data_IF_775530463365
#
_entry.id   IF_775530463365
#
_cell.length_a   1.000
_cell.length_b   1.000
_cell.length_c   1.000
_cell.angle_alpha   90.00
_cell.angle_beta   90.00
_cell.angle_gamma   90.00
#
_symmetry.space_group_name_H-M   'P 1'
#
loop_
_entity.id
_entity.type
_entity.pdbx_description
1 polymer ?
#
# COMPACT_ATOMS: atom_id res chain seq x y z
N UNK A 1 8.79 -13.28 16.60
CA UNK A 1 7.78 -14.15 15.93
C UNK A 1 7.71 -12.98 13.95
N UNK A 2 8.09 -14.08 13.54
CA UNK A 2 8.23 -13.50 12.20
C UNK A 2 6.79 -13.08 11.59
N UNK A 3 6.69 -12.05 11.82
CA UNK A 3 5.60 -10.92 11.08
C UNK A 3 6.05 -9.61 10.69
N UNK A 4 5.50 -8.97 9.40
CA UNK A 4 5.65 -7.26 9.59
C UNK A 4 5.88 -6.21 10.15
N UNK A 5 4.45 -6.95 11.18
CA UNK A 5 3.99 -5.99 12.04
C UNK A 5 5.02 -5.98 13.20
N UNK A 6 5.22 -7.16 14.17
CA UNK A 6 6.25 -7.70 14.78
C UNK A 6 7.83 -6.92 14.28
N UNK A 7 8.11 -7.04 13.36
CA UNK A 7 9.83 -6.19 12.64
C UNK A 7 9.66 -4.56 12.67
N UNK A 8 7.80 -4.12 12.45
CA UNK A 8 7.46 -2.84 12.53
C UNK A 8 7.90 -2.53 13.98
N UNK A 9 7.45 -3.17 14.98
CA UNK A 9 7.34 -2.72 16.76
C UNK A 9 8.57 -2.85 17.00
N UNK A 10 9.49 -4.13 16.49
CA UNK A 10 10.91 -4.08 16.75
C UNK A 10 11.62 -2.37 16.57
N UNK A 11 11.19 -2.48 15.43
CA UNK A 11 12.37 -1.14 14.31
C UNK A 11 11.94 0.01 15.26
N UNK A 12 10.74 0.62 15.60
CA UNK A 12 10.20 1.73 15.56
C UNK A 12 9.15 1.76 16.83
N UNK A 13 9.14 0.98 17.44
CA UNK A 13 7.89 1.09 18.36
C UNK A 13 6.52 1.62 18.14
N UNK A 14 5.78 1.28 19.01
CA UNK A 14 4.07 1.65 18.59
C UNK A 14 3.99 2.47 18.04
N UNK A 15 2.77 2.90 16.75
CA UNK A 15 2.64 3.77 16.12
C UNK A 15 1.63 3.25 14.71
N UNK A 16 1.64 4.63 14.03
CA UNK A 16 1.33 4.04 12.99
C UNK A 16 1.83 3.35 11.67
N UNK A 17 1.72 2.39 11.33
CA UNK A 17 2.47 1.45 10.51
C UNK A 17 2.18 2.09 8.99
N UNK A 18 0.69 2.08 8.83
CA UNK A 18 0.70 2.57 7.10
C UNK A 18 -0.68 3.24 7.38
N UNK A 19 -0.93 3.95 5.91
CA UNK A 19 -2.10 4.15 5.95
C UNK A 19 -2.49 3.65 4.70
N UNK A 20 -4.22 4.00 4.27
CA UNK A 20 -4.62 3.27 3.14
C UNK A 20 -5.43 4.58 2.94
N UNK A 21 -5.50 4.18 1.20
CA UNK A 21 -6.17 5.20 0.41
C UNK A 21 -7.64 4.86 -0.57
N UNK A 22 -8.72 4.78 -0.11
CA UNK A 22 -9.32 4.27 -1.07
C UNK A 22 -9.19 4.48 -2.55
N UNK A 23 -9.30 3.33 -3.79
CA UNK A 23 -9.18 3.98 -5.10
C UNK A 23 -10.37 3.61 -5.92
N UNK A 24 -10.88 3.69 -6.91
CA UNK A 24 -11.85 3.36 -7.85
C UNK A 24 -11.20 2.25 -8.88
N UNK A 25 -9.95 2.50 -9.18
CA UNK A 25 -9.06 1.87 -10.34
C UNK A 25 -7.98 1.62 -9.93
N UNK A 26 -7.19 1.04 -9.25
CA UNK A 26 -5.77 0.86 -8.82
C UNK A 26 -4.91 0.52 -9.92
N UNK A 27 -5.21 -0.11 -11.11
CA UNK A 27 -4.63 -0.42 -11.70
C UNK A 27 -4.04 1.42 -13.05
N UNK A 28 -5.31 2.06 -13.08
CA UNK A 28 -4.61 3.62 -13.91
C UNK A 28 -4.24 3.91 -12.60
N UNK A 29 -4.66 3.93 -11.07
CA UNK A 29 -3.49 4.92 -9.90
C UNK A 29 -2.05 4.36 -9.92
N UNK A 30 -1.86 2.94 -10.42
CA UNK A 30 -0.11 2.51 -10.49
C UNK A 30 0.31 2.97 -11.19
N UNK A 31 -0.70 3.02 -13.09
CA UNK A 31 0.18 3.28 -13.87
C UNK A 31 0.58 4.73 -13.75
N UNK A 32 -0.14 5.84 -13.60
CA UNK A 32 -0.23 7.36 -12.98
C UNK A 32 1.07 7.71 -12.22
N UNK A 33 1.13 6.40 -11.36
CA UNK A 33 2.37 6.76 -10.47
C UNK A 33 3.55 6.12 -10.86
N UNK A 34 3.67 5.47 -10.95
CA UNK A 34 4.71 4.72 -12.39
C UNK A 34 5.08 5.80 -12.89
N UNK A 35 4.24 6.52 -14.02
CA UNK A 35 4.81 7.21 -15.03
C UNK A 35 5.58 8.59 -14.20
N UNK A 36 4.88 9.47 -12.85
CA UNK A 36 5.11 9.95 -12.46
C UNK A 36 6.67 9.64 -11.10
N UNK A 37 7.28 8.79 -11.98
CA UNK A 37 8.67 8.29 -11.19
C UNK A 37 8.39 7.50 -9.59
N UNK A 38 6.87 7.57 -8.94
CA UNK A 38 6.77 7.16 -7.54
C UNK A 38 7.17 5.65 -7.22
N UNK A 39 8.29 5.14 -6.79
CA UNK A 39 8.76 4.11 -5.99
C UNK A 39 7.45 3.43 -5.60
N UNK A 40 6.90 2.16 -6.44
CA UNK A 40 6.39 1.31 -6.09
C UNK A 40 6.89 0.25 -5.33
N UNK A 41 6.18 -0.64 -3.92
CA UNK A 41 6.31 -2.19 -3.43
C UNK A 41 5.46 -2.97 -4.81
N UNK A 42 4.60 -2.98 -4.64
CA UNK A 42 3.79 -3.56 -5.66
C UNK A 42 3.70 -3.23 -7.01
N UNK A 43 4.03 -3.23 -8.03
CA UNK A 43 3.93 -2.98 -9.56
C UNK A 43 2.94 -3.20 -9.66
N UNK A 44 1.86 -4.62 -9.65
CA UNK A 44 0.59 -4.68 -9.52
C UNK A 44 -0.08 -4.84 -8.59
N UNK A 45 -1.09 -4.67 -8.14
CA UNK A 45 -1.81 -5.32 -7.06
C UNK A 45 -1.82 -6.56 -6.92
N UNK A 46 -2.05 -6.65 -5.58
CA UNK A 46 -2.25 -7.82 -4.77
C UNK A 46 -3.50 -8.33 -3.52
N UNK A 47 -4.42 -9.35 -3.60
CA UNK A 47 -5.12 -9.23 -2.84
C UNK A 47 -4.98 -9.34 -1.32
N UNK A 48 -5.36 -8.22 -0.68
CA UNK A 48 -5.18 -7.76 0.44
C UNK A 48 -6.61 -8.18 1.32
N UNK A 49 -6.82 -7.81 2.57
CA UNK A 49 -7.74 -7.93 3.44
C UNK A 49 -9.17 -7.84 2.98
N UNK A 50 -10.27 -8.63 3.28
CA UNK A 50 -11.36 -8.53 2.68
C UNK A 50 -11.87 -8.88 1.26
N UNK A 51 -10.47 -9.63 0.48
CA UNK A 51 -10.48 -9.81 -0.84
C UNK A 51 -10.26 -8.48 -1.86
N UNK A 52 -9.95 -7.65 -0.88
CA UNK A 52 -9.66 -6.10 -1.89
C UNK A 52 -8.31 -6.15 -2.28
N UNK A 53 -8.40 -5.30 -3.64
CA UNK A 53 -6.74 -5.46 -4.38
C UNK A 53 -6.37 -4.02 -3.53
N UNK A 54 -4.98 -4.40 -3.82
CA UNK A 54 -4.45 -3.62 -2.75
C UNK A 54 -2.77 -3.19 -3.71
N UNK A 55 -2.23 -2.27 -3.06
CA UNK A 55 -0.60 -2.07 -3.75
C UNK A 55 -0.23 -0.90 -2.53
N UNK A 56 1.68 -1.17 -2.12
CA UNK A 56 1.68 -0.38 -1.25
C UNK A 56 3.06 0.80 -2.36
N UNK A 57 2.86 1.98 -1.59
CA UNK A 57 3.65 2.74 -2.76
C UNK A 57 4.76 3.03 -1.62
N UNK A 58 6.35 2.98 -2.15
CA UNK A 58 7.36 3.01 -1.13
C UNK A 58 7.27 4.05 -0.13
N UNK A 59 7.43 4.28 0.59
CA UNK A 59 8.09 5.54 1.84
C UNK A 59 9.20 6.52 1.36
N UNK A 60 9.53 6.21 1.01
CA UNK A 60 10.49 7.40 -0.39
C UNK A 60 9.80 8.25 -0.91
N UNK A 61 8.56 7.59 -1.85
CA UNK A 61 7.76 8.44 -2.63
C UNK A 61 6.76 9.38 -1.80
N UNK A 62 6.75 9.27 -0.29
CA UNK A 62 5.64 10.03 0.01
C UNK A 62 6.15 10.14 1.54
N UNK A 63 7.24 10.95 1.48
CA UNK A 63 7.92 11.54 2.59
C UNK A 63 7.51 10.87 3.85
N UNK A 64 8.36 9.36 3.90
CA UNK A 64 8.29 8.52 4.89
C UNK A 64 6.75 7.43 5.05
N UNK A 65 6.20 7.98 4.66
CA UNK A 65 4.74 7.18 5.16
C UNK A 65 4.79 5.94 4.00
N UNK A 66 4.70 4.54 4.70
CA UNK A 66 4.11 3.60 3.82
C UNK A 66 2.89 3.79 3.81
N UNK A 67 2.34 3.83 2.12
CA UNK A 67 0.70 4.30 1.79
C UNK A 67 0.59 3.25 0.84
N UNK A 68 -1.04 2.67 1.46
CA UNK A 68 -1.47 1.48 0.47
C UNK A 68 -2.70 2.01 -0.13
N UNK A 69 -2.86 1.68 -1.50
CA UNK A 69 -3.70 1.99 -2.19
C UNK A 69 -4.87 0.99 -2.27
N UNK A 70 -6.01 0.84 -1.83
CA UNK A 70 -6.80 0.09 -1.65
C UNK A 70 -8.46 0.35 -2.18
N UNK A 71 -8.37 -1.04 -3.40
CA UNK A 71 -9.90 -1.03 -4.26
C UNK A 71 -10.45 -2.48 -3.89
N UNK A 72 -11.81 -1.82 -3.14
CA UNK A 72 -13.08 -2.45 -2.96
C UNK A 72 -13.39 -3.61 -4.11
N UNK A 73 -13.47 -4.77 -3.75
CA UNK A 73 -14.38 -5.37 -4.54
C UNK A 73 -15.33 -4.72 -5.14
N UNK A 74 -15.56 -5.13 -6.56
CA UNK A 74 -16.78 -4.56 -7.61
C UNK A 74 -18.42 -4.94 -6.48
N UNK A 75 -19.37 -3.74 -6.30
CA UNK A 75 -20.49 -4.20 -5.48
C UNK A 75 -21.08 -5.35 -6.48
N UNK A 76 -21.84 -6.46 -5.60
CA UNK A 76 -22.46 -7.04 -6.46
C UNK A 76 -23.24 -6.60 -7.05
#
# INVERSE_FOLDING_TARGET
PESPIAKFLEKKGQGIHHIAIGVEDIDRVLAELKARGARLINETPVVGAGGKRIAFVHPAATSGILLELSQAPLPR
#
